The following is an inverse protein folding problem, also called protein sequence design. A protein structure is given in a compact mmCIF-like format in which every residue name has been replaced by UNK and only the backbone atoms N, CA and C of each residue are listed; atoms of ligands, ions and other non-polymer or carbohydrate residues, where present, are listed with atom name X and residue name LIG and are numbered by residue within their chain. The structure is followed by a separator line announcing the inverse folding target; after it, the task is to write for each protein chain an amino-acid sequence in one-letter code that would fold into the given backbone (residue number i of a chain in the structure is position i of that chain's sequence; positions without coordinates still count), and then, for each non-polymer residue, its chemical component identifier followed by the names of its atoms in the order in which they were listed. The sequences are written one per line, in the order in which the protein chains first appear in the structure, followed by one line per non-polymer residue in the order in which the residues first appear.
data_IF_577633101381
#
_entry.id   IF_577633101381
#
_cell.length_a   1.000
_cell.length_b   1.000
_cell.length_c   1.000
_cell.angle_alpha   90.00
_cell.angle_beta   90.00
_cell.angle_gamma   90.00
#
_symmetry.space_group_name_H-M   'P 1'
#
loop_
_entity.id
_entity.type
_entity.pdbx_description
1 polymer ?
#
# COMPACT_ATOMS: atom_id res chain seq x y z
N UNK A 1 8.93 12.78 -21.11
CA UNK A 1 8.91 13.87 -19.61
C UNK A 1 7.83 13.25 -19.00
N UNK A 2 7.81 11.97 -17.62
CA UNK A 2 6.88 12.08 -17.45
C UNK A 2 6.42 13.36 -16.08
N UNK A 3 5.46 14.10 -16.77
CA UNK A 3 5.01 14.87 -15.57
C UNK A 3 4.47 14.07 -14.01
N UNK A 4 5.53 13.87 -13.51
CA UNK A 4 4.70 13.37 -12.56
C UNK A 4 3.98 13.71 -11.90
N UNK A 5 2.99 13.00 -11.60
CA UNK A 5 1.75 13.31 -11.23
C UNK A 5 1.65 14.16 -9.51
N UNK A 6 1.57 14.99 -9.70
CA UNK A 6 0.92 15.86 -8.35
C UNK A 6 0.29 15.72 -7.82
N UNK A 7 0.21 14.49 -6.34
CA UNK A 7 -0.83 14.21 -5.87
C UNK A 7 -2.13 15.38 -5.06
N UNK A 8 -0.72 16.48 -4.99
CA UNK A 8 -1.60 17.73 -4.62
C UNK A 8 -2.23 18.58 -5.28
N UNK A 9 -1.90 18.37 -6.55
CA UNK A 9 -2.73 19.01 -7.87
C UNK A 9 -4.32 19.11 -7.58
N UNK A 10 -5.07 19.66 -6.99
CA UNK A 10 -6.54 19.67 -6.95
C UNK A 10 -7.14 19.15 -8.61
N UNK A 11 -6.73 18.84 -9.36
CA UNK A 11 -6.91 18.98 -10.53
C UNK A 11 -6.59 17.22 -10.72
N UNK A 12 -6.34 16.27 -9.79
CA UNK A 12 -5.94 14.94 -9.72
C UNK A 12 -6.77 14.48 -8.26
N UNK A 13 -8.15 15.02 -7.88
CA UNK A 13 -8.09 14.72 -6.62
C UNK A 13 -8.34 13.20 -6.28
N UNK A 14 -7.76 12.60 -5.21
CA UNK A 14 -8.06 11.47 -4.46
C UNK A 14 -9.63 11.13 -5.11
N UNK A 15 -10.07 9.98 -5.67
CA UNK A 15 -11.34 9.61 -5.44
C UNK A 15 -12.08 9.40 -4.26
N UNK A 16 -13.02 9.92 -4.26
CA UNK A 16 -14.08 10.13 -3.45
C UNK A 16 -14.59 8.52 -2.64
N UNK A 17 -13.49 7.58 -2.40
CA UNK A 17 -14.22 7.01 -1.30
C UNK A 17 -13.95 7.85 0.51
N UNK A 18 -14.64 7.50 1.30
CA UNK A 18 -14.34 8.29 2.67
C UNK A 18 -12.98 7.37 2.96
N UNK A 19 -12.33 8.37 3.00
CA UNK A 19 -10.96 8.72 3.19
C UNK A 19 -11.30 8.21 4.78
N UNK A 20 -10.29 6.72 5.26
CA UNK A 20 -10.39 6.49 6.95
C UNK A 20 -9.32 7.29 7.58
N UNK A 21 -10.15 7.30 8.93
CA UNK A 21 -9.24 7.61 10.13
C UNK A 21 -8.60 7.01 10.81
N UNK A 22 -8.02 7.18 11.78
CA UNK A 22 -7.48 6.01 12.75
C UNK A 22 -8.79 5.76 13.83
N UNK A 23 -8.92 4.45 14.29
CA UNK A 23 -10.13 4.10 15.01
C UNK A 23 -11.09 3.33 13.82
N UNK A 24 -11.13 3.70 13.16
CA UNK A 24 -12.15 2.68 12.27
C UNK A 24 -11.66 1.52 11.47
N UNK A 25 -12.92 0.82 11.23
CA UNK A 25 -12.80 -0.37 10.94
C UNK A 25 -12.75 -0.53 9.75
N UNK A 26 -11.40 -1.51 9.39
CA UNK A 26 -11.35 -2.07 8.17
C UNK A 26 -11.82 -2.69 7.26
N UNK A 27 -11.89 -2.16 6.19
CA UNK A 27 -13.04 -2.84 5.10
C UNK A 27 -12.19 -4.28 4.60
N UNK A 28 -12.53 -5.41 4.23
CA UNK A 28 -12.15 -6.74 3.21
C UNK A 28 -12.02 -5.59 2.19
N UNK A 29 -10.79 -6.03 1.26
CA UNK A 29 -10.38 -6.06 0.13
C UNK A 29 -9.79 -6.89 -0.98
N UNK A 30 -9.97 -7.33 -1.97
CA UNK A 30 -9.46 -8.52 -2.78
C UNK A 30 -8.15 -7.98 -4.10
N UNK A 31 -7.31 -8.77 -3.85
CA UNK A 31 -6.26 -8.00 -4.67
C UNK A 31 -5.94 -9.48 -5.61
N UNK A 32 -4.50 -9.26 -6.27
CA UNK A 32 -4.22 -10.29 -7.02
C UNK A 32 -2.91 -10.37 -6.86
N UNK A 33 -2.36 -11.34 -6.73
CA UNK A 33 -1.12 -11.99 -6.68
C UNK A 33 -0.30 -12.49 -8.26
N UNK A 34 0.98 -12.83 -8.15
CA UNK A 34 1.78 -12.63 -8.96
C UNK A 34 1.27 -13.62 -10.19
N UNK A 35 0.53 -14.73 -9.70
CA UNK A 35 -0.38 -15.80 -10.40
C UNK A 35 -1.37 -15.14 -11.26
N UNK A 36 -1.93 -13.76 -10.85
CA UNK A 36 -3.09 -13.32 -10.87
C UNK A 36 -4.42 -14.36 -10.51
N UNK A 37 -3.74 -14.83 -9.63
CA UNK A 37 -5.09 -15.27 -8.68
C UNK A 37 -5.69 -14.24 -6.80
N UNK A 38 -6.92 -14.46 -6.81
CA UNK A 38 -7.41 -13.55 -5.86
C UNK A 38 -6.64 -13.67 -4.41
N UNK A 39 -6.33 -12.56 -3.89
CA UNK A 39 -6.14 -12.59 -2.38
C UNK A 39 -7.15 -11.76 -1.73
N UNK A 40 -7.61 -11.99 -0.87
CA UNK A 40 -8.60 -11.67 -0.02
C UNK A 40 -7.80 -11.26 1.51
N UNK A 41 -7.94 -9.93 1.98
CA UNK A 41 -6.95 -9.52 2.92
C UNK A 41 -7.97 -10.22 4.77
N UNK A 42 -8.99 -11.02 4.24
CA UNK A 42 -9.22 -11.76 5.17
C UNK A 42 -8.46 -13.04 5.14
N UNK A 43 -7.33 -12.98 4.57
CA UNK A 43 -6.47 -14.19 4.86
C UNK A 43 -5.34 -13.96 5.96
N UNK A 44 -5.18 -12.41 5.78
CA UNK A 44 -4.60 -11.85 7.08
C UNK A 44 -5.05 -11.10 8.54
N UNK A 45 -6.08 -12.44 8.66
CA UNK A 45 -7.20 -11.73 9.96
C UNK A 45 -5.67 -12.47 10.79
N UNK A 46 -6.37 -11.92 12.19
CA UNK A 46 -5.26 -12.10 12.78
C UNK A 46 -4.05 -11.63 13.32
N UNK A 47 -3.50 -11.27 12.16
CA UNK A 47 -2.05 -10.31 11.82
C UNK A 47 -2.49 -8.73 11.72
N UNK A 48 -1.75 -8.31 12.17
CA UNK A 48 -1.21 -7.03 12.19
C UNK A 48 -0.78 -6.65 10.20
N UNK A 49 -1.78 -5.61 9.53
CA UNK A 49 -0.90 -5.78 8.43
C UNK A 49 -0.71 -4.52 8.35
N UNK A 50 0.81 -3.76 7.45
CA UNK A 50 1.17 -2.85 7.37
C UNK A 50 0.72 -2.79 5.77
N UNK A 51 -0.29 -1.59 5.30
CA UNK A 51 -0.29 -1.72 4.10
C UNK A 51 0.42 -0.83 2.91
N UNK A 52 1.46 -0.45 1.87
CA UNK A 52 2.11 -0.01 1.62
C UNK A 52 1.70 0.41 0.62
N UNK A 53 1.08 1.34 -0.10
CA UNK A 53 0.56 2.04 -1.38
C UNK A 53 1.19 3.05 -1.98
N UNK A 54 1.27 2.69 -3.15
CA UNK A 54 2.55 3.27 -4.26
C UNK A 54 1.83 3.40 -6.00
N UNK A 55 1.64 4.74 -6.27
CA UNK A 55 1.27 4.34 -7.94
C UNK A 55 2.08 3.43 -9.22
N UNK A 56 3.30 3.66 -8.98
CA UNK A 56 3.99 2.35 -9.64
C UNK A 56 5.03 2.01 -9.25
N UNK A 57 6.31 0.23 -9.58
CA UNK A 57 7.22 0.03 -9.33
C UNK A 57 8.29 0.89 -10.25
N UNK A 58 7.89 2.11 -11.58
CA UNK A 58 8.15 1.86 -12.65
C UNK A 58 9.07 3.71 -11.55
N UNK A 59 8.59 4.11 -10.67
CA UNK A 59 9.05 5.42 -10.10
C UNK A 59 10.07 4.90 -9.40
N UNK A 60 10.89 6.05 -9.16
CA UNK A 60 12.09 5.81 -8.16
C UNK A 60 11.72 5.68 -6.47
N UNK A 61 10.84 6.95 -6.41
CA UNK A 61 10.59 7.08 -5.08
C UNK A 61 9.37 5.98 -4.24
N UNK A 62 8.68 5.00 -5.55
CA UNK A 62 8.58 3.58 -5.44
C UNK A 62 8.81 2.35 -4.57
N UNK A 63 10.06 2.78 -5.58
CA UNK A 63 11.22 1.79 -5.27
C UNK A 63 11.73 1.87 -4.23
N UNK A 64 11.89 3.02 -3.85
CA UNK A 64 12.33 2.98 -2.40
C UNK A 64 11.49 2.92 -1.28
N UNK A 65 10.60 3.00 -1.59
CA UNK A 65 9.24 2.71 -0.50
C UNK A 65 9.34 1.17 0.10
N UNK A 66 9.48 0.50 -1.82
CA UNK A 66 9.39 -0.74 -1.14
C UNK A 66 10.65 -1.49 -0.74
N UNK A 67 11.96 -0.75 -1.16
CA UNK A 67 12.97 -1.21 -0.40
C UNK A 67 13.30 -1.12 1.11
N UNK A 68 12.63 -0.37 1.28
CA UNK A 68 12.59 0.21 2.46
C UNK A 68 11.28 -0.71 3.72
N UNK A 69 10.58 -1.03 3.20
CA UNK A 69 9.52 -1.97 3.77
C UNK A 69 10.10 -3.17 3.98
N UNK A 70 11.07 -3.55 2.92
CA UNK A 70 11.24 -4.96 2.41
C UNK A 70 12.40 -5.33 3.84
N UNK A 71 13.05 -4.30 3.89
CA UNK A 71 14.35 -4.30 5.02
C UNK A 71 13.88 -4.50 6.51
N UNK A 72 12.67 -3.71 6.62
CA UNK A 72 12.10 -3.41 7.69
C UNK A 72 10.93 -4.53 8.37
N UNK A 73 11.05 -5.30 7.38
CA UNK A 73 10.12 -6.57 7.25
C UNK A 73 11.08 -7.64 7.77
N UNK A 74 12.30 -7.52 7.64
CA UNK A 74 13.09 -9.19 8.62
C UNK A 74 13.31 -8.33 9.73
N UNK A 75 12.44 -7.37 10.19
CA UNK A 75 12.63 -6.74 12.11
C UNK A 75 11.60 -6.90 12.67
N UNK A 76 10.31 -7.41 12.11
CA UNK A 76 8.88 -6.96 12.64
C UNK A 76 8.88 -8.46 13.02
N UNK A 77 7.81 -8.92 14.12
CA UNK A 77 7.59 -9.92 14.37
C UNK A 77 6.86 -10.55 13.38
N UNK A 78 6.43 -12.18 13.53
CA UNK A 78 6.18 -13.05 12.63
C UNK A 78 4.53 -12.64 12.45
N UNK A 79 3.84 -12.07 13.36
CA UNK A 79 2.90 -11.26 13.31
C UNK A 79 2.39 -10.78 12.41
N UNK A 80 2.93 -9.88 11.92
CA UNK A 80 3.01 -8.76 11.21
C UNK A 80 3.35 -9.29 9.76
N UNK A 81 2.43 -8.96 8.79
CA UNK A 81 2.61 -8.89 7.49
C UNK A 81 2.48 -7.59 6.32
N UNK A 82 3.29 -7.48 5.98
CA UNK A 82 3.68 -5.94 5.25
C UNK A 82 2.79 -6.60 3.59
N UNK A 83 1.70 -5.83 2.95
CA UNK A 83 1.04 -5.53 1.71
C UNK A 83 1.81 -4.34 1.04
N UNK A 84 2.20 -4.85 -0.14
CA UNK A 84 2.56 -3.62 -1.15
C UNK A 84 1.65 -3.92 -2.03
N UNK A 85 0.89 -2.11 -2.35
CA UNK A 85 -0.17 -2.38 -2.94
C UNK A 85 -0.11 -1.56 -4.48
N UNK A 86 -0.34 -1.12 -5.73
CA UNK A 86 0.06 -0.28 -6.71
C UNK A 86 -0.96 -1.27 -7.94
N UNK A 87 -1.25 -0.47 -9.04
CA UNK A 87 -1.85 -1.14 -9.98
C UNK A 87 -1.03 -1.35 -11.44
N UNK A 88 -0.15 -1.65 -10.83
CA UNK A 88 1.04 -2.14 -12.02
C UNK A 88 0.45 -3.67 -12.35
N UNK A 89 1.03 -4.13 -13.16
CA UNK A 89 0.55 -5.80 -13.39
C UNK A 89 1.26 -6.53 -12.70
N UNK A 90 0.48 -7.37 -12.32
CA UNK A 90 1.21 -8.57 -11.50
C UNK A 90 3.06 -9.24 -12.29
N UNK A 91 2.49 -9.27 -13.60
CA UNK A 91 3.66 -9.36 -14.08
C UNK A 91 5.25 -8.31 -13.55
N UNK A 92 4.70 -7.10 -13.80
CA UNK A 92 5.93 -5.91 -13.76
C UNK A 92 6.35 -6.13 -12.26
N UNK A 93 5.23 -6.39 -11.46
CA UNK A 93 5.52 -6.37 -10.07
C UNK A 93 6.84 -7.59 -9.46
N UNK A 94 6.19 -9.03 -10.52
CA UNK A 94 7.62 -10.00 -10.60
C UNK A 94 8.50 -8.97 -10.79
N UNK A 95 8.74 -9.19 -12.20
CA UNK A 95 9.74 -8.21 -12.32
C UNK A 95 11.01 -7.55 -11.46
N UNK A 96 10.26 -6.27 -10.99
CA UNK A 96 10.90 -5.52 -10.24
C UNK A 96 10.74 -6.29 -9.19
N UNK A 97 10.08 -7.32 -8.25
CA UNK A 97 10.45 -7.70 -6.79
C UNK A 97 11.85 -8.51 -7.59
N UNK A 98 12.13 -9.25 -8.79
CA UNK A 98 13.21 -9.95 -8.53
C UNK A 98 14.34 -8.81 -9.03
N UNK A 99 13.83 -8.02 -9.40
CA UNK A 99 15.35 -7.26 -9.78
C UNK A 99 15.57 -6.76 -8.67
N UNK A 100 14.95 -5.99 -7.58
CA UNK A 100 15.31 -5.19 -6.15
C UNK A 100 15.39 -6.41 -5.29
N UNK A 101 15.38 -7.52 -5.19
CA UNK A 101 15.73 -8.67 -4.13
C UNK A 101 14.13 -8.50 -3.24
N UNK A 102 13.29 -8.18 -3.70
CA UNK A 102 11.84 -7.75 -2.92
C UNK A 102 11.45 -9.39 -2.30
N UNK A 103 11.45 -9.57 -1.11
CA UNK A 103 11.24 -11.13 -0.86
C UNK A 103 10.43 -10.84 0.39
N UNK A 104 10.88 -10.17 1.43
CA UNK A 104 10.28 -9.88 2.62
C UNK A 104 8.94 -9.52 3.20
N UNK A 105 7.79 -8.40 1.76
CA UNK A 105 7.15 -8.36 1.35
C UNK A 105 5.92 -8.70 0.71
N UNK A 106 4.93 -9.15 0.83
CA UNK A 106 3.92 -9.62 -0.15
C UNK A 106 3.32 -8.11 -1.15
N UNK A 107 3.66 -8.59 -2.54
CA UNK A 107 3.14 -6.93 -3.63
C UNK A 107 2.37 -8.14 -4.39
N UNK A 108 0.93 -7.06 -4.58
CA UNK A 108 -0.21 -7.49 -4.76
C UNK A 108 -0.86 -6.48 -6.09
N UNK A 109 -1.17 -6.75 -7.00
CA UNK A 109 -1.97 -5.69 -7.80
C UNK A 109 -3.58 -5.40 -7.72
N UNK A 110 -3.76 -3.99 -7.55
CA UNK A 110 -5.18 -3.92 -7.18
C UNK A 110 -5.88 -3.86 -8.69
N UNK A 111 -4.94 -4.01 -9.81
CA UNK A 111 -5.28 -3.31 -11.52
C UNK A 111 -6.69 -3.64 -11.65
N UNK A 112 -7.16 -4.76 -11.63
CA UNK A 112 -8.60 -5.25 -12.06
C UNK A 112 -9.33 -4.36 -11.58
N UNK A 113 -9.84 -4.61 -10.38
CA UNK A 113 -11.27 -3.94 -9.67
C UNK A 113 -10.73 -2.79 -9.00
N UNK A 114 -10.08 -2.25 -8.96
CA UNK A 114 -9.72 -1.65 -8.11
C UNK A 114 -9.85 -1.18 -6.49
N UNK A 115 -10.36 -2.31 -6.18
CA UNK A 115 -11.18 -2.88 -4.84
C UNK A 115 -10.34 -2.65 -3.74
N UNK A 116 -9.36 -1.99 -3.46
CA UNK A 116 -8.76 -1.63 -2.82
C UNK A 116 -8.35 -0.09 -2.54
N UNK A 117 -8.53 0.53 -4.01
CA UNK A 117 -8.12 1.56 -3.75
C UNK A 117 -9.56 2.31 -3.76
N UNK A 118 -10.51 2.09 -4.23
CA UNK A 118 -11.84 2.49 -4.37
C UNK A 118 -12.05 2.56 -2.70
N UNK A 119 -12.42 1.64 -1.85
CA UNK A 119 -12.74 1.36 -0.71
C UNK A 119 -11.64 2.41 0.46
N UNK A 120 -10.57 2.15 0.24
CA UNK A 120 -9.41 3.33 1.02
C UNK A 120 -9.22 4.35 1.00
N UNK A 121 -9.97 4.84 -0.39
CA UNK A 121 -9.70 6.38 -0.90
C UNK A 121 -7.91 6.53 -1.49
N UNK A 122 -7.87 5.57 -2.27
CA UNK A 122 -6.05 5.99 -2.64
C UNK A 122 -6.43 5.94 -4.26
N UNK A 123 -7.83 5.92 -4.74
CA UNK A 123 -7.45 6.11 -6.39
C UNK A 123 -7.28 7.53 -6.52
N UNK A 124 -6.57 7.44 -7.86
CA UNK A 124 -6.61 9.29 -8.52
C UNK A 124 -7.12 8.80 -9.67
N UNK A 125 -8.34 9.02 -9.78
CA UNK A 125 -9.34 8.39 -10.86
C UNK A 125 -8.99 9.18 -12.22
N UNK A 126 -8.62 10.53 -12.28
CA UNK A 126 -8.14 10.54 -13.74
C UNK A 126 -7.47 9.60 -14.29
N UNK A 127 -5.99 9.51 -13.43
CA UNK A 127 -4.88 8.26 -13.65
C UNK A 127 -5.13 6.65 -13.84
N UNK A 128 -6.14 6.48 -13.34
CA UNK A 128 -6.82 5.09 -12.67
C UNK A 128 -5.14 4.57 -11.92
N UNK A 129 -4.34 5.55 -11.13
CA UNK A 129 -2.97 4.83 -10.11
C UNK A 129 -3.97 5.00 -8.59
N UNK A 130 -3.28 4.23 -7.90
CA UNK A 130 -2.93 4.45 -6.65
C UNK A 130 -2.53 5.44 -6.09
N UNK A 131 -2.36 6.04 -5.06
CA UNK A 131 -1.93 7.90 -4.54
C UNK A 131 -0.68 6.90 -3.69
N UNK A 132 0.16 7.52 -3.12
CA UNK A 132 1.25 6.99 -2.26
C UNK A 132 0.56 7.26 -0.63
N UNK A 133 0.75 6.28 0.44
CA UNK A 133 0.22 6.30 1.61
C UNK A 133 0.50 4.85 2.15
N UNK A 134 0.24 4.88 3.55
CA UNK A 134 0.52 3.57 4.39
C UNK A 134 -0.92 3.74 5.12
N UNK A 135 -0.98 2.45 5.47
CA UNK A 135 -2.04 1.81 6.30
C UNK A 135 -1.52 0.86 7.18
N UNK A 136 -2.36 0.79 8.69
CA UNK A 136 -1.59 0.00 10.15
C UNK A 136 -3.33 -0.33 10.22
N UNK A 137 -3.10 -1.73 9.78
CA UNK A 137 -4.55 -2.59 10.58
C UNK A 137 -4.01 -3.21 11.57
N UNK A 138 -4.73 -3.08 12.95
CA UNK A 138 -4.29 -4.42 13.91
C UNK A 138 -5.02 -5.74 13.68
N UNK A 139 -4.78 -6.58 14.57
CA UNK A 139 -5.04 -8.08 14.55
C UNK A 139 -6.89 -7.94 14.67
N UNK A 140 -7.04 -7.16 15.30
CA UNK A 140 -8.83 -6.98 15.27
C UNK A 140 -9.79 -6.29 14.31
N UNK A 141 -8.74 -5.75 13.42
CA UNK A 141 -9.48 -4.97 12.24
C UNK A 141 -9.89 -3.47 12.34
N UNK A 142 -9.01 -2.98 13.32
CA UNK A 142 -9.26 -1.52 13.17
C UNK A 142 -7.79 -0.86 13.20
N UNK A 143 -8.22 0.21 12.39
CA UNK A 143 -7.03 0.85 11.49
C UNK A 143 -6.44 1.81 12.64
N UNK A 144 -5.35 1.41 12.77
CA UNK A 144 -4.29 2.29 13.91
C UNK A 144 -3.50 3.28 13.41
N UNK A 145 -3.28 3.88 11.87
CA UNK A 145 -2.85 4.25 11.49
C UNK A 145 -3.25 4.45 9.71
N UNK A 146 -2.98 5.97 9.23
CA UNK A 146 -3.13 6.33 8.09
C UNK A 146 -2.48 7.23 7.44
N UNK A 147 -1.86 7.37 6.66
CA UNK A 147 -1.62 8.60 5.89
C UNK A 147 -1.34 8.48 3.96
N UNK A 148 -1.82 9.57 4.14
CA UNK A 148 -1.82 10.00 2.69
C UNK A 148 -1.29 10.74 2.20
N UNK A 149 0.11 10.47 1.41
CA UNK A 149 1.05 11.43 1.21
C UNK A 149 0.81 12.58 0.38
N UNK A 150 1.14 13.50 0.63
CA UNK A 150 0.11 14.91 -0.49
C UNK A 150 1.51 15.06 -1.82
N UNK A 151 2.30 15.11 -1.47
CA UNK A 151 2.98 14.53 -2.88
C UNK A 151 3.56 13.63 -3.21
N UNK A 152 3.35 13.21 -4.28
CA UNK A 152 3.89 11.59 -5.23
C UNK A 152 5.14 11.90 -5.14
N UNK A 153 5.85 12.86 -4.78
CA UNK A 153 7.28 12.67 -5.00
C UNK A 153 7.85 12.23 -3.41
N UNK A 154 7.31 12.51 -2.61
CA UNK A 154 7.93 12.36 -1.44
C UNK A 154 7.25 10.62 -0.65
N UNK A 155 8.40 10.90 -0.03
CA UNK A 155 8.48 8.80 0.63
C UNK A 155 7.78 9.26 1.72
N UNK A 156 6.80 8.24 2.23
CA UNK A 156 5.99 8.41 3.32
C UNK A 156 6.52 8.42 4.65
N UNK A 157 6.21 8.49 5.64
CA UNK A 157 6.36 8.45 6.79
C UNK A 157 6.53 7.04 7.69
N UNK A 158 8.12 6.59 7.22
CA UNK A 158 7.94 5.30 7.54
C UNK A 158 7.79 4.91 9.06
N UNK A 159 8.89 5.63 10.31
CA UNK A 159 9.07 5.67 11.45
C UNK A 159 7.95 5.82 12.11
N UNK A 160 6.75 6.43 11.36
CA UNK A 160 5.48 6.90 12.53
C UNK A 160 4.55 5.70 12.01
N UNK A 161 4.36 5.16 10.75
CA UNK A 161 4.45 3.83 10.73
C UNK A 161 4.25 2.49 11.10
N UNK A 162 5.95 2.26 11.29
CA UNK A 162 5.98 1.73 12.71
C UNK A 162 6.15 1.45 13.99
N UNK A 163 6.32 2.76 14.06
CA UNK A 163 5.98 3.22 16.07
C UNK A 163 4.88 2.59 15.84
N UNK A 164 3.67 3.03 15.42
CA UNK A 164 2.23 2.67 15.25
C UNK A 164 1.89 0.78 15.61
N UNK A 165 3.07 0.14 14.87
CA UNK A 165 3.22 -1.03 14.84
C UNK A 165 3.11 -1.57 16.36
N UNK A 166 4.31 -1.04 16.94
CA UNK A 166 5.13 -1.37 18.10
C UNK A 166 4.36 -1.45 18.98
N UNK A 167 3.24 -0.05 18.86
CA UNK A 167 2.81 0.13 20.36
C UNK A 167 1.36 -0.54 20.27
N UNK A 168 1.03 -1.57 19.40
CA UNK A 168 0.23 -2.20 19.69
C UNK A 168 0.22 -3.91 20.24
N UNK A 169 1.29 -3.71 21.03
CA UNK A 169 1.67 -5.25 21.79
C UNK A 169 0.80 -4.92 23.21
#
# INVERSE_FOLDING_TARGET
KTNLIDLTNPQFPLASGDQFIEGDRAHRFEVLDGNLQPVASTQFKDKTMIISVFPSVDTSVCALQNIRFNREAARLDKDVVILSLSVDLPFAQKRFCAAEHIDNVRVYSDYRDLDFGMKYGFVIKELRLLGRGVVVVDRKGIVRYIEYVSEIKNEPDYDAALKAVRELK
#
